data_IF_268675858991
#
_entry.id   IF_268675858991
#
_cell.length_a   1.000
_cell.length_b   1.000
_cell.length_c   1.000
_cell.angle_alpha   90.00
_cell.angle_beta   90.00
_cell.angle_gamma   90.00
#
_symmetry.space_group_name_H-M   'P 1'
#
loop_
_entity.id
_entity.type
_entity.pdbx_description
1 polymer ?
#
# COMPACT_ATOMS: atom_id res chain seq x y z
N UNK A 1 -12.03 -32.08 -3.90
CA UNK A 1 -11.43 -31.84 -3.18
C UNK A 1 -11.09 -30.38 -2.70
N UNK A 2 -11.27 -29.65 -2.08
CA UNK A 2 -10.62 -28.05 -1.81
C UNK A 2 -9.71 -27.91 -1.11
N UNK A 3 -8.40 -28.69 -1.27
CA UNK A 3 -7.33 -28.49 0.18
C UNK A 3 -7.24 -26.58 0.29
N UNK A 4 -7.77 -27.19 1.74
CA UNK A 4 -7.55 -25.71 2.01
C UNK A 4 -5.80 -25.78 2.58
N UNK A 5 -5.40 -24.96 1.76
CA UNK A 5 -3.90 -24.60 2.02
C UNK A 5 -3.80 -23.48 2.88
N UNK A 6 -3.59 -24.60 4.00
CA UNK A 6 -4.05 -23.88 5.60
C UNK A 6 -3.02 -22.73 5.39
N UNK A 7 -3.11 -21.37 6.27
CA UNK A 7 -2.93 -20.35 6.25
C UNK A 7 -1.42 -20.38 6.74
N UNK A 8 -0.28 -19.67 5.83
CA UNK A 8 0.76 -19.81 6.37
C UNK A 8 1.40 -19.51 7.25
N UNK A 9 1.78 -20.39 8.28
CA UNK A 9 2.16 -19.37 9.82
C UNK A 9 3.07 -18.24 9.96
N UNK A 10 2.89 -17.49 10.62
CA UNK A 10 3.53 -15.66 10.79
C UNK A 10 4.91 -16.13 11.29
N UNK A 11 5.93 -15.69 10.67
CA UNK A 11 6.98 -15.92 10.94
C UNK A 11 7.82 -14.93 10.69
N UNK A 12 9.17 -14.00 11.78
CA UNK A 12 9.29 -13.65 11.65
C UNK A 12 10.58 -13.77 9.71
N UNK A 13 11.27 -15.59 9.48
CA UNK A 13 11.30 -16.23 8.49
C UNK A 13 10.37 -15.44 7.66
N UNK A 14 10.12 -14.44 7.17
CA UNK A 14 9.28 -14.21 6.02
C UNK A 14 9.81 -13.97 4.50
N UNK A 15 10.96 -13.34 4.48
CA UNK A 15 11.70 -12.34 3.54
C UNK A 15 11.61 -13.65 2.33
N UNK A 16 10.56 -14.11 1.87
CA UNK A 16 10.39 -14.93 0.26
C UNK A 16 9.39 -13.92 -0.42
N UNK A 17 9.47 -14.79 -1.74
CA UNK A 17 8.79 -14.06 -3.08
C UNK A 17 8.43 -15.52 -3.69
N UNK A 18 7.28 -15.13 -4.42
CA UNK A 18 6.72 -16.14 -5.74
C UNK A 18 6.65 -15.70 -6.67
N UNK A 19 6.93 -16.19 -7.36
CA UNK A 19 6.74 -16.70 -9.29
C UNK A 19 6.03 -17.31 -10.00
N UNK A 20 5.15 -16.49 -10.71
CA UNK A 20 4.43 -16.46 -11.43
C UNK A 20 4.55 -16.67 -12.72
N UNK A 21 4.56 -18.14 -13.44
CA UNK A 21 4.80 -17.49 -15.17
C UNK A 21 4.29 -18.43 -15.86
N UNK A 22 4.17 -17.93 -17.55
CA UNK A 22 3.84 -19.14 -18.21
C UNK A 22 4.24 -20.33 -18.50
N UNK A 23 3.79 -21.43 -18.75
CA UNK A 23 4.73 -22.54 -19.50
C UNK A 23 5.62 -22.09 -19.70
N UNK A 24 6.94 -22.65 -19.23
CA UNK A 24 8.07 -22.27 -20.21
C UNK A 24 8.35 -23.34 -21.22
N UNK A 25 7.70 -22.51 -22.35
CA UNK A 25 7.75 -23.13 -23.71
C UNK A 25 9.47 -23.02 -24.31
N UNK A 26 9.70 -23.37 -25.75
CA UNK A 26 10.79 -23.70 -26.18
C UNK A 26 11.30 -22.50 -26.99
N UNK A 27 10.39 -20.95 -26.63
CA UNK A 27 10.46 -19.89 -27.44
C UNK A 27 11.84 -19.08 -26.63
N UNK A 28 12.32 -18.70 -27.38
CA UNK A 28 13.70 -17.93 -26.49
C UNK A 28 12.99 -16.29 -26.29
N UNK A 29 11.47 -15.98 -26.24
CA UNK A 29 11.27 -14.93 -26.14
C UNK A 29 11.11 -14.72 -24.56
N UNK A 30 11.46 -13.62 -24.08
CA UNK A 30 11.33 -13.08 -22.57
C UNK A 30 10.22 -12.49 -22.28
N UNK A 31 9.50 -12.52 -21.27
CA UNK A 31 8.38 -12.18 -20.96
C UNK A 31 8.22 -10.61 -20.30
N UNK A 32 7.76 -9.52 -20.73
CA UNK A 32 7.31 -8.52 -19.49
C UNK A 32 7.26 -8.85 -17.91
N UNK A 33 7.86 -8.92 -16.93
CA UNK A 33 7.93 -8.85 -15.56
C UNK A 33 6.89 -7.70 -14.97
N UNK A 34 6.24 -7.89 -13.88
CA UNK A 34 5.44 -7.38 -12.96
C UNK A 34 6.00 -7.67 -11.81
N UNK A 35 6.12 -6.72 -10.76
CA UNK A 35 6.83 -6.86 -9.53
C UNK A 35 5.60 -6.22 -8.40
N UNK A 36 4.62 -7.47 -8.45
CA UNK A 36 3.86 -6.56 -7.18
C UNK A 36 4.22 -6.47 -5.44
N UNK A 37 3.70 -5.36 -5.54
CA UNK A 37 4.02 -4.87 -3.68
C UNK A 37 2.54 -5.02 -3.18
N UNK A 38 2.78 -5.34 -1.84
CA UNK A 38 0.86 -5.68 -1.66
C UNK A 38 1.04 -4.49 -0.30
N UNK A 39 -0.56 -3.81 -0.23
CA UNK A 39 -0.42 -3.24 0.27
C UNK A 39 -0.97 -3.44 2.12
N UNK A 40 -1.56 -3.02 2.68
CA UNK A 40 -1.96 -3.57 4.30
C UNK A 40 -2.01 -2.25 4.94
N UNK A 41 -1.31 -0.99 4.78
CA UNK A 41 -1.29 -0.30 5.81
C UNK A 41 0.25 -0.23 6.74
N UNK A 42 1.05 -1.00 6.08
CA UNK A 42 2.84 -1.42 6.65
C UNK A 42 2.42 -2.48 7.82
N UNK A 43 0.88 -2.55 8.10
CA UNK A 43 1.11 -3.73 9.38
C UNK A 43 0.55 -5.00 9.05
N UNK A 44 0.02 -5.29 7.61
CA UNK A 44 -0.84 -6.42 7.79
C UNK A 44 -0.01 -6.76 5.95
N UNK A 45 -0.62 -7.80 5.09
CA UNK A 45 -0.76 -8.15 3.99
C UNK A 45 0.40 -9.26 3.80
N UNK A 46 0.52 -10.01 2.72
CA UNK A 46 1.40 -10.75 2.38
C UNK A 46 1.21 -10.98 0.57
N UNK A 47 2.45 -11.48 0.22
CA UNK A 47 2.77 -12.05 -1.09
C UNK A 47 1.67 -12.80 -1.48
N UNK A 48 1.61 -13.93 -0.82
CA UNK A 48 0.57 -14.98 -1.02
C UNK A 48 -1.20 -15.04 -1.23
N UNK A 49 -1.36 -13.99 -0.68
CA UNK A 49 -2.73 -13.23 -1.13
C UNK A 49 -3.40 -12.63 -2.67
N UNK A 50 -2.45 -12.84 -3.47
CA UNK A 50 -2.64 -12.40 -4.56
C UNK A 50 -1.98 -13.37 -5.38
N UNK A 51 -2.82 -14.48 -5.43
CA UNK A 51 -2.76 -15.54 -6.64
C UNK A 51 -3.06 -14.49 -8.17
N UNK A 52 -2.05 -15.28 -8.90
CA UNK A 52 -1.72 -14.32 -10.21
C UNK A 52 -1.64 -14.71 -11.34
N UNK A 53 -2.25 -16.45 -11.29
CA UNK A 53 -2.56 -17.32 -12.55
C UNK A 53 -3.36 -16.67 -13.42
N UNK A 54 -4.29 -16.07 -13.20
CA UNK A 54 -5.20 -15.42 -14.66
C UNK A 54 -4.74 -14.00 -15.11
N UNK A 55 -3.97 -13.35 -14.48
CA UNK A 55 -2.90 -12.18 -14.71
C UNK A 55 -2.19 -12.96 -15.88
N UNK A 56 -1.12 -13.95 -15.13
CA UNK A 56 -0.33 -14.58 -16.27
C UNK A 56 -0.40 -14.88 -17.46
N UNK A 57 -1.74 -15.87 -17.21
CA UNK A 57 -2.51 -16.24 -18.43
C UNK A 57 -2.96 -15.71 -19.27
N UNK A 58 -3.73 -14.17 -19.40
CA UNK A 58 -4.35 -13.99 -19.99
C UNK A 58 -3.57 -12.71 -20.67
N UNK A 59 -2.87 -11.96 -19.38
CA UNK A 59 -1.55 -11.32 -19.98
C UNK A 59 -0.16 -11.46 -20.84
N UNK A 60 0.17 -12.57 -21.02
CA UNK A 60 1.22 -13.33 -21.30
C UNK A 60 2.61 -12.57 -20.53
N UNK A 61 2.25 -12.30 -19.25
CA UNK A 61 3.50 -11.71 -18.43
C UNK A 61 3.96 -13.08 -17.22
N UNK A 62 5.35 -12.22 -16.41
CA UNK A 62 5.93 -13.09 -15.35
C UNK A 62 5.26 -11.70 -13.98
N UNK A 63 4.50 -12.17 -12.96
CA UNK A 63 4.11 -11.82 -11.81
C UNK A 63 4.76 -12.19 -10.53
N UNK A 64 5.51 -11.37 -10.00
CA UNK A 64 6.37 -11.87 -8.78
C UNK A 64 5.78 -11.14 -7.94
N UNK A 65 5.36 -11.46 -6.81
CA UNK A 65 4.84 -11.42 -5.47
C UNK A 65 5.60 -11.13 -4.45
N UNK A 66 6.01 -9.94 -3.79
CA UNK A 66 6.75 -9.97 -2.25
C UNK A 66 6.52 -9.82 -0.94
N UNK A 67 7.10 -10.58 -0.38
CA UNK A 67 6.95 -10.34 1.01
C UNK A 67 8.06 -9.33 1.50
N UNK A 68 7.57 -8.59 2.49
CA UNK A 68 8.81 -7.22 3.18
C UNK A 68 8.27 -7.54 4.45
N UNK A 69 9.18 -6.69 5.58
CA UNK A 69 8.76 -6.72 7.06
C UNK A 69 7.73 -5.64 7.29
N UNK A 70 6.85 -5.71 8.09
CA UNK A 70 5.90 -4.84 8.55
C UNK A 70 5.99 -4.45 9.94
N UNK A 71 5.37 -3.55 10.06
CA UNK A 71 4.78 -2.56 11.54
C UNK A 71 6.31 -2.32 12.33
N UNK A 72 6.56 -2.83 13.63
CA UNK A 72 7.68 -2.28 14.26
C UNK A 72 8.58 -3.23 13.66
N UNK A 73 9.06 -4.54 13.09
CA UNK A 73 9.92 -4.92 12.34
C UNK A 73 10.16 -4.91 11.16
N UNK A 74 9.64 -3.93 10.22
CA UNK A 74 9.84 -3.47 8.74
C UNK A 74 10.12 -2.23 9.54
N UNK A 75 9.50 -1.08 10.19
CA UNK A 75 9.75 0.09 9.96
C UNK A 75 10.15 1.47 11.57
N UNK A 76 10.27 0.42 12.10
CA UNK A 76 11.17 1.17 13.96
C UNK A 76 12.22 2.04 13.43
N UNK A 77 12.38 3.18 13.74
CA UNK A 77 12.98 4.21 13.32
C UNK A 77 14.22 4.68 14.88
N UNK A 78 14.10 3.41 15.66
CA UNK A 78 14.82 3.42 16.77
C UNK A 78 16.61 4.05 16.94
N UNK A 79 17.18 5.32 17.01
CA UNK A 79 18.19 5.06 17.41
C UNK A 79 19.13 4.39 17.14
N UNK A 80 19.37 3.26 18.57
CA UNK A 80 20.04 2.17 18.80
C UNK A 80 20.37 1.47 17.78
N UNK A 81 19.41 1.22 16.67
CA UNK A 81 19.05 0.42 15.57
C UNK A 81 20.40 0.56 14.53
N UNK A 82 20.59 1.50 14.53
CA UNK A 82 21.57 1.86 13.10
C UNK A 82 22.33 3.34 13.24
N UNK A 83 22.95 3.60 12.83
CA UNK A 83 24.10 4.79 12.87
C UNK A 83 23.16 6.20 11.88
N UNK A 84 22.53 7.01 12.72
CA UNK A 84 21.97 8.13 12.26
C UNK A 84 20.80 8.08 11.15
N UNK A 85 20.77 8.13 9.81
CA UNK A 85 20.11 8.58 8.96
C UNK A 85 19.94 7.08 8.29
N UNK A 86 20.71 5.84 9.21
CA UNK A 86 20.42 4.44 8.61
C UNK A 86 19.40 3.22 9.11
N UNK A 87 18.04 3.99 9.74
CA UNK A 87 16.67 3.46 10.67
C UNK A 87 15.49 3.37 9.70
N UNK A 88 14.59 2.88 10.02
CA UNK A 88 13.43 3.00 9.83
C UNK A 88 12.98 2.31 8.73
N UNK A 89 13.40 2.07 8.06
CA UNK A 89 13.74 1.72 6.32
C UNK A 89 13.42 -0.01 6.03
N UNK A 90 13.63 -0.52 6.98
CA UNK A 90 13.75 -1.59 6.90
C UNK A 90 13.11 -2.97 5.72
N UNK A 91 11.97 -2.21 6.00
CA UNK A 91 10.73 -2.71 4.82
C UNK A 91 10.87 -2.66 3.55
N UNK A 92 10.95 -1.41 3.30
CA UNK A 92 11.51 -0.58 2.18
C UNK A 92 13.04 -1.73 1.30
N UNK A 93 14.07 -1.59 1.99
CA UNK A 93 15.51 -1.95 2.06
C UNK A 93 14.63 -3.61 1.53
N UNK A 94 13.34 -4.54 2.40
CA UNK A 94 13.85 -5.87 1.87
C UNK A 94 13.14 -5.98 0.50
N UNK A 95 12.32 -4.73 -0.11
CA UNK A 95 11.17 -4.62 -1.26
C UNK A 95 12.36 -4.38 -2.18
N UNK A 96 13.78 -3.33 -1.73
CA UNK A 96 14.92 -3.03 -3.00
C UNK A 96 15.34 -4.32 -2.93
N UNK A 97 15.82 -5.34 -2.10
CA UNK A 97 16.57 -6.73 -2.36
C UNK A 97 15.67 -7.57 -2.73
N UNK A 98 14.73 -7.46 -3.15
CA UNK A 98 13.61 -8.80 -3.85
C UNK A 98 13.72 -8.30 -5.35
N UNK A 99 13.41 -6.45 -5.78
CA UNK A 99 14.00 -6.25 -7.20
C UNK A 99 15.06 -6.18 -7.36
N UNK A 100 16.58 -6.60 -6.43
CA UNK A 100 17.74 -6.85 -7.37
C UNK A 100 18.12 -8.54 -7.75
N UNK A 101 16.94 -9.42 -6.83
CA UNK A 101 16.93 -10.32 -7.07
C UNK A 101 16.44 -10.81 -8.09
N UNK A 102 15.04 -10.01 -8.79
CA UNK A 102 14.39 -10.19 -9.81
C UNK A 102 15.51 -9.96 -10.88
N UNK A 103 16.08 -8.69 -11.03
CA UNK A 103 17.22 -8.21 -12.20
C UNK A 103 17.93 -9.50 -12.09
N UNK A 104 18.92 -10.46 -11.27
CA UNK A 104 19.51 -11.10 -11.21
C UNK A 104 19.12 -12.64 -11.83
N UNK A 105 17.64 -12.70 -11.49
CA UNK A 105 17.42 -14.38 -11.59
C UNK A 105 16.11 -14.35 -12.58
N UNK A 106 15.54 -13.25 -12.78
CA UNK A 106 14.09 -13.11 -13.77
C UNK A 106 14.13 -14.04 -14.72
N UNK A 107 15.29 -13.80 -15.54
CA UNK A 107 15.53 -14.32 -16.99
C UNK A 107 15.13 -16.67 -17.15
N UNK A 108 15.99 -16.99 -15.45
CA UNK A 108 15.80 -18.07 -15.40
C UNK A 108 13.96 -18.83 -15.38
N UNK A 109 13.06 -18.01 -15.07
CA UNK A 109 11.80 -17.91 -14.93
C UNK A 109 10.97 -17.56 -16.47
N UNK A 110 11.80 -17.13 -17.37
CA UNK A 110 11.02 -16.98 -18.69
C UNK A 110 10.61 -15.41 -18.55
N UNK A 111 10.99 -14.40 -17.80
CA UNK A 111 11.06 -12.83 -17.79
C UNK A 111 11.92 -12.31 -17.84
N UNK A 112 11.83 -11.16 -18.71
CA UNK A 112 13.03 -9.98 -19.09
C UNK A 112 13.17 -8.90 -18.08
N UNK A 113 14.60 -8.95 -17.58
CA UNK A 113 15.23 -7.90 -16.74
C UNK A 113 14.89 -6.75 -16.67
N UNK A 114 14.55 -6.40 -18.37
CA UNK A 114 15.29 -5.10 -19.10
C UNK A 114 13.89 -4.61 -18.74
N UNK A 115 12.57 -5.51 -18.82
CA UNK A 115 10.97 -5.00 -19.04
C UNK A 115 10.39 -5.04 -17.54
N UNK A 116 10.88 -4.62 -16.76
CA UNK A 116 10.03 -4.65 -15.00
C UNK A 116 9.14 -3.53 -15.05
N UNK A 117 8.21 -3.75 -14.66
CA UNK A 117 7.05 -2.85 -14.06
C UNK A 117 7.02 -3.27 -12.27
N UNK A 118 7.01 -1.85 -11.88
CA UNK A 118 6.63 -2.65 -9.92
C UNK A 118 5.29 -1.95 -10.28
N UNK A 119 4.60 -2.59 -9.09
CA UNK A 119 2.93 -2.27 -9.16
C UNK A 119 2.58 -2.57 -7.88
N UNK A 120 1.79 -1.57 -7.13
CA UNK A 120 1.08 -1.87 -6.11
C UNK A 120 -0.21 -1.23 -5.80
N UNK A 121 -0.99 -1.22 -3.93
CA UNK A 121 -1.94 -1.00 -4.06
C UNK A 121 -1.90 -0.51 -2.48
N UNK A 122 -2.42 0.51 -2.33
CA UNK A 122 -2.75 1.50 -0.83
C UNK A 122 -1.44 1.33 -0.61
N UNK A 123 -0.65 0.67 0.68
CA UNK A 123 0.65 1.36 1.39
C UNK A 123 1.72 0.48 0.54
N UNK A 124 1.22 -0.45 -0.55
CA UNK A 124 2.14 -1.32 -1.84
C UNK A 124 2.66 0.08 -3.02
N UNK A 125 1.33 1.00 -3.01
CA UNK A 125 1.51 1.90 -3.83
C UNK A 125 2.13 3.10 -3.44
N UNK A 126 2.09 3.27 -2.25
CA UNK A 126 2.77 4.20 -1.72
C UNK A 126 4.66 3.56 -1.19
N UNK A 127 4.87 2.31 -1.27
CA UNK A 127 6.17 1.79 -1.64
C UNK A 127 6.50 2.06 -3.09
N UNK A 128 5.99 2.09 -3.87
CA UNK A 128 5.82 2.25 -4.95
C UNK A 128 6.10 3.68 -5.78
N UNK A 129 5.79 4.93 -4.82
CA UNK A 129 5.76 6.02 -5.14
C UNK A 129 7.79 6.43 -4.44
N UNK A 130 7.89 5.65 -3.17
CA UNK A 130 9.43 5.88 -2.75
C UNK A 130 9.95 5.35 -3.79
N UNK A 131 10.30 4.35 -4.16
CA UNK A 131 11.11 3.44 -5.34
C UNK A 131 10.90 4.55 -6.32
N UNK A 132 10.23 5.48 -6.58
CA UNK A 132 10.91 6.09 -8.02
C UNK A 132 11.41 7.24 -7.24
N UNK A 133 11.67 7.46 -6.09
CA UNK A 133 12.58 8.67 -5.32
C UNK A 133 13.98 7.95 -4.66
N UNK A 134 13.46 6.59 -4.03
CA UNK A 134 14.57 5.92 -3.41
C UNK A 134 15.95 5.48 -4.85
N UNK A 135 16.64 6.10 -4.00
CA UNK A 135 18.61 6.11 -4.76
C UNK A 135 18.74 4.60 -4.85
N UNK A 136 18.48 3.36 -3.82
CA UNK A 136 18.70 2.05 -3.74
C UNK A 136 17.73 1.35 -4.99
N UNK A 137 16.66 1.88 -5.45
CA UNK A 137 16.09 1.47 -6.54
C UNK A 137 15.99 1.40 -8.40
N UNK A 138 16.73 2.88 -8.32
CA UNK A 138 17.19 3.59 -9.70
C UNK A 138 18.09 2.24 -10.75
N UNK A 139 17.54 2.21 -11.54
CA UNK A 139 17.43 1.01 -12.63
C UNK A 139 16.83 -0.12 -12.29
N UNK A 140 16.15 -0.53 -11.44
CA UNK A 140 15.85 -1.69 -11.10
C UNK A 140 14.44 -1.92 -11.52
N UNK A 141 13.59 -1.03 -11.94
CA UNK A 141 12.56 -1.01 -13.06
C UNK A 141 12.38 0.21 -14.36
N UNK A 142 11.60 -0.42 -15.17
CA UNK A 142 11.52 0.68 -16.37
C UNK A 142 9.91 1.52 -16.06
N UNK A 143 9.17 0.80 -15.87
CA UNK A 143 7.53 1.41 -15.25
C UNK A 143 6.92 1.08 -14.25
N UNK A 144 6.31 2.04 -13.77
CA UNK A 144 5.28 1.94 -12.41
C UNK A 144 3.60 2.00 -12.65
N UNK A 145 2.73 1.34 -11.94
CA UNK A 145 1.65 1.40 -11.28
C UNK A 145 1.64 1.42 -9.93
N UNK A 146 0.56 2.44 -9.79
CA UNK A 146 0.02 3.50 -8.35
C UNK A 146 -1.29 3.14 -7.89
N UNK A 147 -1.49 2.08 -7.58
CA UNK A 147 -3.49 2.09 -6.88
C UNK A 147 -3.46 2.29 -5.78
N UNK A 148 -4.33 3.34 -5.93
CA UNK A 148 -4.81 3.72 -4.83
C UNK A 148 -3.89 4.35 -3.49
N UNK A 149 -2.68 4.87 -4.26
CA UNK A 149 -1.63 5.53 -3.38
C UNK A 149 -1.75 6.86 -2.43
N UNK A 150 -1.84 6.86 -1.15
CA UNK A 150 -1.50 8.11 -0.61
C UNK A 150 -0.12 8.39 0.02
N UNK A 151 0.73 8.70 -0.92
CA UNK A 151 1.65 8.89 -1.30
C UNK A 151 2.89 10.32 -0.54
N UNK A 152 1.89 10.84 0.23
CA UNK A 152 2.00 11.80 1.15
C UNK A 152 1.67 11.77 2.70
N UNK A 153 1.74 10.24 2.68
CA UNK A 153 1.33 9.61 4.74
C UNK A 153 2.64 9.46 5.20
N UNK A 154 4.47 9.33 4.43
CA UNK A 154 5.49 9.02 4.98
C UNK A 154 5.95 10.26 6.22
N UNK A 155 6.61 9.64 6.76
CA UNK A 155 7.07 10.54 8.12
C UNK A 155 8.38 11.07 8.08
N UNK A 156 8.58 12.31 8.42
CA UNK A 156 10.11 12.83 8.98
C UNK A 156 10.71 12.03 10.15
N UNK A 157 11.88 11.54 9.72
CA UNK A 157 13.12 10.77 10.56
C UNK A 157 13.16 10.84 12.09
N UNK A 158 13.16 12.14 12.37
CA UNK A 158 13.03 13.05 13.54
C UNK A 158 11.60 12.46 14.31
N UNK A 159 10.60 12.38 13.54
CA UNK A 159 9.25 11.98 14.15
C UNK A 159 9.60 10.81 13.86
N UNK A 160 9.65 9.81 13.64
CA UNK A 160 9.89 8.41 13.38
C UNK A 160 11.02 8.03 15.01
N UNK A 161 11.64 9.08 14.78
CA UNK A 161 12.71 8.13 16.12
C UNK A 161 12.15 8.73 17.60
N UNK A 162 10.80 9.58 17.55
CA UNK A 162 10.35 10.23 18.46
C UNK A 162 8.92 9.00 18.93
N UNK A 163 8.92 8.85 17.78
CA UNK A 163 7.96 7.86 18.13
C UNK A 163 7.93 5.88 18.86
N UNK A 164 9.33 5.97 18.14
CA UNK A 164 10.16 4.65 17.77
C UNK A 164 10.65 4.27 19.33
N UNK A 165 11.42 5.71 19.97
CA UNK A 165 11.77 5.57 21.62
C UNK A 165 10.77 5.48 22.29
N UNK A 166 9.24 5.83 22.23
CA UNK A 166 8.24 5.83 22.85
C UNK A 166 7.79 4.08 22.97
N UNK A 167 7.44 4.10 22.13
CA UNK A 167 7.24 2.20 21.46
C UNK A 167 8.20 1.53 22.24
N UNK A 168 10.14 1.61 21.98
CA UNK A 168 10.97 0.48 22.80
C UNK A 168 10.27 0.80 24.28
N UNK A 169 10.14 1.56 24.86
CA UNK A 169 9.45 2.34 26.44
C UNK A 169 8.64 1.23 26.41
N UNK A 170 7.52 1.50 25.74
CA UNK A 170 6.03 0.87 25.83
C UNK A 170 6.11 -1.23 25.73
N UNK A 171 7.24 -0.95 25.73
CA UNK A 171 8.02 -3.23 25.58
C UNK A 171 9.00 -3.06 26.20
N UNK A 172 9.04 -2.82 27.14
CA UNK A 172 9.91 -2.56 28.29
C UNK A 172 11.75 -2.11 27.64
N UNK A 173 12.08 -1.56 26.56
CA UNK A 173 13.15 -1.76 25.86
C UNK A 173 13.46 -0.02 26.29
N UNK A 174 13.41 0.60 27.32
CA UNK A 174 13.13 1.80 27.36
C UNK A 174 14.71 2.53 27.21
N UNK A 175 15.79 1.82 28.01
CA UNK A 175 17.17 2.51 27.94
C UNK A 175 17.77 2.52 26.50
N UNK A 176 18.11 3.70 25.94
CA UNK A 176 19.08 3.57 24.42
C UNK A 176 20.44 3.12 24.41
N UNK A 177 20.53 2.32 25.61
CA UNK A 177 22.02 2.04 25.56
C UNK A 177 22.32 0.42 25.46
N UNK A 178 20.98 0.01 25.87
CA UNK A 178 20.70 -1.76 25.82
C UNK A 178 19.44 -2.11 24.53
N UNK A 179 18.40 -1.18 24.48
CA UNK A 179 18.04 -1.09 23.74
C UNK A 179 17.47 -2.05 21.85
N UNK A 180 18.20 -1.93 21.34
CA UNK A 180 18.56 -2.99 20.25
C UNK A 180 18.90 -4.39 20.61
N UNK A 181 19.92 -4.65 21.85
CA UNK A 181 19.69 -6.18 22.81
C UNK A 181 18.21 -6.51 23.02
N UNK A 182 17.92 -5.39 23.82
CA UNK A 182 16.60 -5.64 24.47
C UNK A 182 15.70 -6.01 23.35
N UNK A 183 15.29 -5.51 22.22
CA UNK A 183 13.96 -5.33 21.45
C UNK A 183 14.36 -6.67 20.43
N UNK A 184 15.68 -7.01 20.28
CA UNK A 184 16.09 -7.99 19.46
C UNK A 184 15.92 -9.80 20.19
N UNK A 185 16.02 -9.58 21.62
CA UNK A 185 15.70 -10.68 22.72
C UNK A 185 14.29 -10.75 22.78
N UNK A 186 13.37 -10.14 22.35
CA UNK A 186 11.58 -10.02 22.22
C UNK A 186 10.88 -10.94 21.63
N UNK A 187 10.33 -12.11 22.25
CA UNK A 187 9.62 -12.45 21.08
C UNK A 187 8.55 -11.97 20.19
N UNK A 188 8.45 -12.52 18.74
CA UNK A 188 7.80 -11.67 17.97
C UNK A 188 6.36 -10.95 18.40
N UNK A 189 5.96 -11.65 19.03
CA UNK A 189 4.42 -11.33 19.43
C UNK A 189 4.59 -10.25 20.33
N UNK A 190 5.75 -9.84 21.30
CA UNK A 190 5.62 -8.85 21.81
C UNK A 190 5.70 -7.57 21.12
N UNK A 191 6.08 -7.77 19.64
CA UNK A 191 6.26 -6.67 18.32
C UNK A 191 5.22 -6.34 17.64
N UNK A 192 4.22 -7.52 17.54
CA UNK A 192 3.01 -7.04 17.19
C UNK A 192 1.74 -5.87 16.92
N UNK A 193 2.32 -5.59 18.01
CA UNK A 193 1.52 -3.80 18.47
C UNK A 193 2.77 -2.74 16.95
N UNK A 194 2.05 -2.47 15.89
CA UNK A 194 3.02 -1.61 15.11
C UNK A 194 3.26 -0.13 15.96
N UNK A 195 4.46 0.53 16.22
CA UNK A 195 4.61 1.88 15.84
C UNK A 195 3.44 2.53 15.23
N UNK A 196 2.83 3.87 15.48
CA UNK A 196 1.87 4.11 14.47
C UNK A 196 2.58 5.93 14.39
N UNK A 197 3.10 5.65 12.55
CA UNK A 197 4.10 7.81 12.51
C UNK A 197 3.14 8.10 12.30
N UNK A 198 2.54 8.24 11.53
CA UNK A 198 1.33 9.06 10.56
C UNK A 198 -0.24 8.25 10.42
N UNK A 199 -1.43 9.78 10.85
CA UNK A 199 -2.47 9.33 10.99
C UNK A 199 -3.40 10.04 9.34
N UNK A 200 -4.04 8.57 9.16
CA UNK A 200 -5.60 9.25 8.63
C UNK A 200 -6.52 9.75 9.83
N UNK A 201 -6.66 10.62 10.33
CA UNK A 201 -7.12 10.90 11.56
C UNK A 201 -6.76 10.18 12.74
N UNK A 202 -8.12 10.35 13.85
CA UNK A 202 -7.88 9.43 15.01
C UNK A 202 -7.80 8.08 15.31
N UNK A 203 -8.60 7.31 14.09
CA UNK A 203 -9.51 5.86 13.70
C UNK A 203 -7.82 4.95 13.21
N UNK A 204 -7.00 5.67 12.21
CA UNK A 204 -6.51 5.17 10.84
C UNK A 204 -5.03 5.87 10.93
N UNK A 205 -4.20 4.99 11.93
CA UNK A 205 -2.84 5.16 11.81
C UNK A 205 -2.19 4.25 11.08
N UNK A 206 -0.53 4.89 10.52
CA UNK A 206 0.23 3.91 9.44
C UNK A 206 1.48 3.69 10.36
N UNK A 207 1.80 2.47 10.50
CA UNK A 207 2.82 2.20 10.11
C UNK A 207 3.73 2.69 8.17
N UNK A 208 5.13 2.97 8.57
CA UNK A 208 5.27 2.39 6.90
C UNK A 208 6.92 3.48 7.24
N UNK A 209 7.39 4.06 5.88
CA UNK A 209 8.26 4.62 5.37
C UNK A 209 9.07 5.90 5.84
N UNK A 210 10.29 6.21 6.10
CA UNK A 210 10.56 7.78 6.97
C UNK A 210 11.62 8.02 5.87
N UNK A 211 10.68 9.31 5.85
CA UNK A 211 11.36 10.61 4.91
C UNK A 211 13.31 10.77 5.28
N UNK A 212 14.54 11.67 4.72
CA UNK A 212 15.04 12.09 5.60
C UNK A 212 16.17 10.85 6.11
N UNK A 213 15.81 9.70 5.05
CA UNK A 213 16.88 8.74 5.69
C UNK A 213 17.99 8.29 4.59
N UNK A 214 18.93 8.01 4.42
CA UNK A 214 19.36 7.16 3.42
C UNK A 214 18.73 6.30 2.88
N UNK A 215 17.90 5.44 2.75
CA UNK A 215 16.97 4.88 1.97
C UNK A 215 16.10 5.54 1.24
N UNK A 216 15.53 6.77 2.15
CA UNK A 216 14.37 7.34 1.15
C UNK A 216 14.90 9.01 1.74
N UNK A 217 15.52 9.87 1.49
CA UNK A 217 15.87 10.46 1.56
C UNK A 217 14.78 12.14 1.54
N UNK A 218 14.08 12.28 0.71
CA UNK A 218 13.01 13.51 0.35
C UNK A 218 11.74 12.47 0.20
N UNK A 219 10.35 13.36 0.79
CA UNK A 219 9.33 13.41 0.32
C UNK A 219 8.81 12.95 -1.23
N UNK A 220 8.47 12.00 -1.37
CA UNK A 220 8.03 11.47 -2.66
C UNK A 220 7.02 12.60 -3.19
N UNK A 221 6.11 13.15 -2.67
CA UNK A 221 5.47 14.28 -3.45
C UNK A 221 6.10 15.37 -3.81
N UNK A 222 6.81 15.76 -3.03
CA UNK A 222 7.42 17.27 -2.83
C UNK A 222 8.94 16.34 -3.66
N UNK A 223 9.41 15.57 -3.74
CA UNK A 223 10.50 15.64 -4.88
C UNK A 223 9.77 15.09 -6.16
N UNK A 224 8.38 14.68 -6.29
CA UNK A 224 7.79 14.28 -7.65
C UNK A 224 7.87 16.21 -8.42
N UNK A 225 7.40 17.29 -7.35
CA UNK A 225 7.21 18.67 -7.42
C UNK A 225 8.22 19.12 -8.10
N UNK A 226 9.20 18.83 -7.14
CA UNK A 226 10.45 19.61 -7.85
C UNK A 226 11.33 18.36 -9.44
N UNK A 227 10.56 17.73 -9.48
CA UNK A 227 10.84 17.42 -10.68
C UNK A 227 11.86 16.25 -10.64
N UNK A 228 12.32 15.34 -9.35
CA UNK A 228 12.81 14.63 -9.15
C UNK A 228 12.59 13.21 -9.50
N UNK A 229 13.17 12.65 -9.30
CA UNK A 229 12.24 10.87 -9.33
C UNK A 229 12.59 10.17 -10.59
N UNK A 230 12.36 9.07 -10.84
CA UNK A 230 12.67 8.30 -12.01
C UNK A 230 11.66 8.62 -13.32
N UNK A 231 12.19 8.73 -13.98
CA UNK A 231 11.82 8.91 -15.29
C UNK A 231 11.41 7.70 -16.34
N UNK A 232 10.26 7.29 -15.57
CA UNK A 232 9.99 5.89 -16.38
C UNK A 232 8.20 6.75 -16.22
N UNK A 233 7.81 5.60 -17.08
CA UNK A 233 6.22 5.75 -17.70
C UNK A 233 5.45 5.25 -16.21
N UNK A 234 3.96 5.90 -15.87
CA UNK A 234 3.66 5.76 -14.65
C UNK A 234 2.03 5.62 -14.58
N UNK A 235 1.17 4.19 -14.46
CA UNK A 235 -0.11 4.83 -14.59
C UNK A 235 -0.28 4.30 -12.70
N UNK A 236 -1.44 5.29 -12.83
CA UNK A 236 -1.84 5.86 -11.53
C UNK A 236 -3.42 6.46 -11.65
N UNK A 237 -4.00 6.31 -10.31
CA UNK A 237 -5.29 5.99 -10.48
C UNK A 237 -5.73 5.99 -8.68
N UNK A 238 -6.78 5.55 -8.88
CA UNK A 238 -7.63 5.82 -7.60
C UNK A 238 -9.28 5.04 -7.70
N UNK A 239 -10.03 5.02 -6.88
CA UNK A 239 -11.08 4.46 -7.06
C UNK A 239 -12.18 5.83 -6.38
N UNK A 240 -13.44 5.13 -7.10
CA UNK A 240 -14.47 6.70 -6.78
C UNK A 240 -14.59 7.07 -5.42
N UNK A 241 -14.91 5.54 -4.70
CA UNK A 241 -15.03 5.63 -3.07
C UNK A 241 -14.15 4.99 -2.11
N UNK A 242 -12.99 5.47 -1.85
CA UNK A 242 -11.88 4.70 -1.70
C UNK A 242 -12.16 5.25 -0.29
N UNK A 243 -12.99 5.50 0.54
CA UNK A 243 -12.54 6.35 2.50
C UNK A 243 -14.14 5.13 2.77
N UNK A 244 -14.54 4.64 1.98
CA UNK A 244 -15.94 3.56 2.16
C UNK A 244 -15.66 2.68 3.27
N UNK A 245 -14.52 1.90 2.74
CA UNK A 245 -14.04 1.01 3.02
C UNK A 245 -13.47 1.32 4.50
N UNK A 246 -12.73 2.38 4.66
CA UNK A 246 -12.26 2.54 6.13
C UNK A 246 -13.85 3.12 7.05
N UNK A 247 -14.60 3.80 6.72
CA UNK A 247 -15.73 4.44 7.16
C UNK A 247 -16.73 2.25 7.79
N UNK A 248 -16.44 2.05 6.80
CA UNK A 248 -16.95 0.54 7.11
C UNK A 248 -16.19 -0.02 8.07
N UNK A 249 -15.20 -0.26 7.92
CA UNK A 249 -14.33 -0.72 9.17
C UNK A 249 -14.29 -0.40 10.62
N UNK A 250 -14.07 1.51 10.53
CA UNK A 250 -14.83 2.18 11.78
C UNK A 250 -16.05 1.19 12.47
N UNK A 251 -17.06 1.39 11.96
CA UNK A 251 -18.80 1.20 12.13
C UNK A 251 -18.52 -0.52 12.52
N UNK A 252 -17.76 -1.39 11.67
CA UNK A 252 -17.83 -2.97 12.07
C UNK A 252 -16.82 -2.72 13.47
N UNK A 253 -15.65 -2.54 14.09
CA UNK A 253 -14.99 -1.95 15.19
C UNK A 253 -15.87 -1.76 16.50
N UNK A 254 -16.46 -0.69 15.91
CA UNK A 254 -17.56 0.19 16.95
C UNK A 254 -18.98 0.14 17.38
N UNK A 255 -19.53 -1.04 16.39
CA UNK A 255 -20.66 -1.31 16.28
C UNK A 255 -22.33 -0.26 16.11
N UNK A 256 -21.24 1.05 15.37
CA UNK A 256 -22.19 2.38 15.00
C UNK A 256 -21.78 3.17 14.49
N UNK A 257 -22.45 3.73 13.32
CA UNK A 257 -22.24 5.25 12.37
C UNK A 257 -21.83 6.21 12.91
N UNK A 258 -20.85 7.20 12.02
CA UNK A 258 -20.48 8.42 12.95
C UNK A 258 -22.28 9.29 12.93
N UNK A 259 -22.00 10.25 13.75
CA UNK A 259 -23.04 10.88 14.25
C UNK A 259 -22.79 12.10 14.11
N UNK A 260 -23.40 13.61 13.63
CA UNK A 260 -23.92 14.82 13.56
C UNK A 260 -22.53 15.06 14.24
N UNK A 261 -22.70 15.56 15.33
CA UNK A 261 -21.59 15.95 16.22
C UNK A 261 -20.21 16.08 16.36
N UNK A 262 -19.99 14.27 15.14
CA UNK A 262 -18.76 13.94 15.61
C UNK A 262 -18.48 14.87 14.26
N UNK A 263 -19.02 15.21 13.57
CA UNK A 263 -18.30 15.35 11.83
C UNK A 263 -17.61 16.37 12.23
N UNK A 264 -17.85 17.51 12.82
CA UNK A 264 -16.43 18.72 12.50
C UNK A 264 -15.40 18.25 13.19
N UNK A 265 -15.38 17.56 14.40
CA UNK A 265 -14.05 16.86 14.44
C UNK A 265 -13.40 15.76 13.62
N UNK A 266 -13.89 14.67 12.91
CA UNK A 266 -13.48 14.09 12.22
C UNK A 266 -12.65 14.86 11.08
N UNK A 267 -13.30 15.46 10.58
CA UNK A 267 -12.63 16.81 9.77
C UNK A 267 -11.45 17.12 9.69
N UNK A 268 -11.54 17.84 11.14
CA UNK A 268 -10.45 18.63 11.84
C UNK A 268 -9.36 17.50 12.00
N UNK A 269 -9.44 16.63 12.28
CA UNK A 269 -8.60 15.17 12.72
C UNK A 269 -7.69 15.06 11.24
N UNK A 270 -8.46 15.21 10.09
CA UNK A 270 -8.31 14.82 9.02
C UNK A 270 -6.94 16.06 8.14
N UNK A 271 -8.22 17.39 8.13
CA UNK A 271 -7.51 18.29 7.49
C UNK A 271 -6.83 19.48 8.30
N UNK A 272 -6.74 19.19 9.80
CA UNK A 272 -6.54 20.23 10.38
C UNK A 272 -7.11 21.79 10.93
N UNK A 273 -6.29 22.67 10.60
CA UNK A 273 -7.30 23.91 11.12
C UNK A 273 -8.20 23.87 9.51
N UNK A 274 -8.41 23.13 8.41
CA UNK A 274 -9.26 23.05 7.18
C UNK A 274 -10.21 22.78 7.04
N UNK A 275 -10.44 21.52 8.11
CA UNK A 275 -11.55 20.76 8.06
C UNK A 275 -12.92 21.58 8.44
N UNK A 276 -13.06 22.70 8.79
CA UNK A 276 -14.30 23.21 8.68
C UNK A 276 -14.69 24.16 6.77
N UNK A 277 -13.84 24.37 6.42
CA UNK A 277 -14.19 24.56 5.05
C UNK A 277 -13.77 23.64 4.05
N UNK A 278 -13.57 22.64 4.37
CA UNK A 278 -13.86 21.33 3.56
C UNK A 278 -15.10 20.58 3.73
N UNK A 279 -15.75 20.39 5.17
CA UNK A 279 -17.18 20.26 5.65
C UNK A 279 -17.91 21.29 5.30
N UNK A 280 -17.77 22.51 4.66
CA UNK A 280 -18.83 23.31 4.16
C UNK A 280 -19.02 22.56 2.42
N UNK A 281 -17.96 21.97 1.85
CA UNK A 281 -18.01 21.64 0.84
C UNK A 281 -18.94 20.04 0.63
N UNK A 282 -18.67 19.37 1.66
CA UNK A 282 -19.38 17.68 1.86
C UNK A 282 -20.43 17.69 3.17
N UNK A 283 -21.55 18.75 2.63
CA UNK A 283 -22.24 18.28 3.57
C UNK A 283 -23.28 17.60 3.82
N UNK A 284 -23.76 17.06 5.19
CA UNK A 284 -23.71 15.49 4.93
C UNK A 284 -25.35 15.04 4.21
N UNK A 285 -26.19 16.29 4.00
CA UNK A 285 -27.73 16.37 3.11
C UNK A 285 -27.04 16.17 2.05
N UNK A 286 -25.93 16.70 1.09
CA UNK A 286 -25.31 16.13 0.10
C UNK A 286 -25.52 14.49 -0.05
N UNK A 287 -25.62 13.83 1.24
CA UNK A 287 -25.11 12.38 1.03
C UNK A 287 -26.03 12.05 1.78
N UNK A 288 -27.49 12.30 1.40
CA UNK A 288 -29.03 11.68 2.53
C UNK A 288 -29.20 11.58 3.97
N UNK A 289 -27.92 12.42 4.36
CA UNK A 289 -27.60 12.73 6.06
C UNK A 289 -26.71 11.82 6.37
N UNK A 290 -26.09 10.90 5.73
CA UNK A 290 -25.14 10.00 6.37
C UNK A 290 -23.81 10.35 6.25
N UNK A 291 -23.64 10.78 7.93
CA UNK A 291 -22.14 11.57 8.10
C UNK A 291 -20.83 10.60 7.91
N UNK A 292 -21.04 9.43 7.63
CA UNK A 292 -19.96 8.48 7.31
C UNK A 292 -19.69 8.30 5.54
N UNK A 293 -20.86 8.43 4.57
CA UNK A 293 -20.61 8.69 3.80
C UNK A 293 -20.03 10.43 2.71
N UNK A 294 -20.44 11.22 3.75
CA UNK A 294 -19.99 12.92 3.29
C UNK A 294 -18.40 12.78 4.12
N UNK A 295 -18.05 12.20 5.32
CA UNK A 295 -16.72 12.18 5.59
C UNK A 295 -16.10 11.15 4.46
N UNK A 296 -16.68 10.19 4.07
CA UNK A 296 -15.67 9.24 3.49
C UNK A 296 -15.27 9.71 1.76
N UNK A 297 -16.51 10.64 1.65
CA UNK A 297 -15.94 11.44 0.10
C UNK A 297 -15.21 12.16 0.56
N UNK A 298 -15.12 13.45 1.38
CA UNK A 298 -13.90 14.48 1.59
C UNK A 298 -12.77 14.19 1.74
N UNK A 299 -12.45 12.91 2.43
CA UNK A 299 -11.44 12.13 2.35
C UNK A 299 -10.80 11.45 1.15
N UNK A 300 -11.98 10.69 0.37
CA UNK A 300 -11.11 10.24 -1.20
C UNK A 300 -10.99 11.62 -1.75
N UNK A 301 -11.56 12.59 -1.63
CA UNK A 301 -10.76 13.92 -2.47
C UNK A 301 -9.29 14.23 -2.39
N UNK A 302 -9.65 14.28 -0.52
CA UNK A 302 -8.09 14.87 -0.21
C UNK A 302 -7.03 14.01 0.11
N UNK A 303 -7.22 12.82 0.46
CA UNK A 303 -6.26 12.12 0.70
C UNK A 303 -5.59 10.89 -0.86
N UNK A 304 -6.83 11.08 -1.24
CA UNK A 304 -6.59 9.87 -2.68
C UNK A 304 -6.34 10.30 -3.63
N UNK A 305 -7.90 11.19 -4.38
CA UNK A 305 -8.12 11.20 -5.59
C UNK A 305 -7.43 12.97 -5.95
N UNK A 306 -7.38 13.77 -4.99
CA UNK A 306 -6.50 15.19 -5.41
C UNK A 306 -4.94 14.88 -5.44
N UNK A 307 -4.50 13.57 -4.97
CA UNK A 307 -3.09 13.37 -4.57
C UNK A 307 -2.48 12.78 -5.55
N UNK A 308 -3.31 11.83 -5.89
CA UNK A 308 -2.44 10.88 -7.08
C UNK A 308 -3.02 11.81 -8.72
N UNK A 309 -3.34 13.14 -8.78
CA UNK A 309 -3.82 14.03 -9.57
C UNK A 309 -2.93 15.34 -9.31
N UNK A 310 -2.37 15.30 -8.57
CA UNK A 310 -1.12 16.17 -8.61
C UNK A 310 0.44 15.13 -8.85
N UNK A 311 0.15 14.05 -8.32
CA UNK A 311 1.33 13.60 -8.36
C UNK A 311 1.34 12.87 -10.10
N UNK A 312 0.61 12.53 -10.65
CA UNK A 312 0.14 12.66 -12.05
C UNK A 312 0.82 13.94 -12.92
N UNK A 313 0.04 14.84 -12.49
CA UNK A 313 0.72 16.53 -12.79
C UNK A 313 2.34 16.84 -12.68
N UNK A 314 2.68 16.48 -11.63
CA UNK A 314 4.16 16.23 -11.43
C UNK A 314 4.97 15.27 -12.03
N UNK A 315 4.79 14.37 -12.18
CA UNK A 315 5.59 12.67 -13.01
C UNK A 315 5.47 13.02 -14.69
N UNK A 316 4.42 13.85 -15.01
CA UNK A 316 4.05 14.08 -16.42
C UNK A 316 5.59 14.88 -17.06
N UNK A 317 5.86 15.27 -16.24
CA UNK A 317 6.98 16.41 -16.47
C UNK A 317 8.43 15.42 -17.23
N UNK A 318 8.34 14.08 -16.63
CA UNK A 318 9.43 13.57 -16.93
C UNK A 318 9.13 12.10 -18.16
N UNK A 319 8.17 11.38 -17.92
CA UNK A 319 7.44 10.83 -18.67
C UNK A 319 6.14 10.22 -18.89
N UNK A 320 5.82 9.68 -19.77
CA UNK A 320 4.06 9.07 -19.83
C UNK A 320 3.55 9.23 -18.82
N UNK A 321 2.43 10.00 -18.56
CA UNK A 321 1.68 9.31 -17.22
C UNK A 321 -0.11 8.86 -17.83
N UNK A 322 -0.14 7.65 -17.45
CA UNK A 322 -2.15 7.45 -17.98
C UNK A 322 -2.74 7.71 -16.42
N UNK A 323 -3.53 8.25 -16.20
CA UNK A 323 -4.43 8.05 -15.01
C UNK A 323 -5.87 7.35 -15.40
N UNK A 324 -5.94 6.61 -14.23
CA UNK A 324 -7.69 5.79 -14.25
C UNK A 324 -8.44 6.48 -12.99
N UNK A 325 -9.92 6.16 -12.88
CA UNK A 325 -10.45 5.80 -11.82
C UNK A 325 -11.02 4.72 -12.18
N UNK A 326 -10.97 3.96 -11.47
CA UNK A 326 -12.12 2.84 -11.20
C UNK A 326 -13.28 3.43 -10.30
N UNK A 327 -14.64 2.92 -11.11
CA UNK A 327 -15.91 3.67 -10.54
C UNK A 327 -17.23 2.39 -10.90
N UNK A 328 -16.81 1.12 -10.75
CA UNK A 328 -17.69 0.29 -10.61
C UNK A 328 -18.05 0.01 -9.41
N UNK A 329 -19.35 0.55 -8.98
CA UNK A 329 -19.78 0.90 -7.69
C UNK A 329 -20.31 -0.02 -7.22
N UNK A 330 -20.78 -1.49 -8.21
CA UNK A 330 -21.39 -2.77 -7.96
C UNK A 330 -20.09 -3.59 -7.57
N UNK A 331 -18.85 -3.80 -7.25
CA UNK A 331 -17.56 -4.31 -7.14
C UNK A 331 -17.93 -5.10 -5.99
N UNK A 332 -17.49 -6.50 -6.02
CA UNK A 332 -18.17 -7.35 -4.98
C UNK A 332 -17.54 -6.99 -4.07
N UNK A 333 -17.67 -6.73 -2.86
CA UNK A 333 -16.85 -6.32 -1.58
C UNK A 333 -17.06 -7.88 -0.31
N UNK A 334 -15.94 -8.02 -0.16
CA UNK A 334 -15.68 -9.16 1.01
C UNK A 334 -16.43 -8.81 2.25
N UNK A 335 -16.94 -10.17 2.96
CA UNK A 335 -18.30 -10.26 3.88
C UNK A 335 -16.63 -9.86 4.98
N UNK A 336 -16.78 -8.88 5.67
CA UNK A 336 -17.78 -8.22 6.55
C UNK A 336 -18.17 -6.71 6.25
N UNK A 337 -17.44 -6.12 5.07
CA UNK A 337 -17.96 -4.93 4.86
C UNK A 337 -19.17 -4.71 4.37
N UNK A 338 -20.00 -6.03 3.49
CA UNK A 338 -20.87 -5.61 3.57
C UNK A 338 -22.75 -5.12 4.49
N UNK A 339 -22.10 -5.80 5.74
CA UNK A 339 -23.20 -5.67 7.09
C UNK A 339 -22.96 -3.92 7.02
N UNK A 340 -22.23 -2.71 6.24
CA UNK A 340 -22.38 -1.49 7.06
C UNK A 340 -23.30 -1.52 6.14
N UNK A 341 -24.43 -0.15 7.25
CA UNK A 341 -25.45 0.15 6.98
C UNK A 341 -25.47 1.50 5.64
N UNK A 342 -24.05 1.48 4.47
CA UNK A 342 -24.77 2.45 3.51
C UNK A 342 -23.75 1.65 2.69
N UNK A 343 -24.04 1.95 0.89
CA UNK A 343 -23.06 1.21 0.11
C UNK A 343 -21.89 1.70 0.46
N UNK A 344 -20.87 0.78 -0.01
CA UNK A 344 -19.34 0.80 -0.01
C UNK A 344 -18.76 1.27 -1.25
N UNK A 345 -19.57 1.04 -2.58
CA UNK A 345 -19.49 1.46 -3.72
C UNK A 345 -17.98 1.29 -4.40
N UNK A 346 -17.53 2.02 -5.36
CA UNK A 346 -15.75 1.81 -5.80
C UNK A 346 -15.09 2.01 -4.48
N UNK A 347 -15.17 1.10 -3.71
CA UNK A 347 -14.31 1.07 -2.49
C UNK A 347 -13.12 0.63 -2.54
N UNK A 348 -12.09 1.29 -1.71
CA UNK A 348 -10.50 1.21 -1.48
C UNK A 348 -10.18 -0.18 -2.00
N UNK A 349 -9.27 -0.76 -2.89
CA UNK A 349 -9.04 -2.37 -3.11
C UNK A 349 -9.93 -3.12 -3.94
N UNK A 350 -10.77 -2.85 -4.10
CA UNK A 350 -12.02 -3.63 -4.79
C UNK A 350 -12.06 -3.87 -6.13
N UNK A 351 -10.99 -2.63 -6.51
CA UNK A 351 -10.50 -3.14 -8.13
C UNK A 351 -9.31 -4.51 -8.39
N UNK A 352 -9.00 -4.68 -7.16
CA UNK A 352 -7.75 -5.94 -6.90
C UNK A 352 -8.35 -7.09 -6.78
N UNK A 353 -9.90 -7.11 -7.03
CA UNK A 353 -10.75 -8.22 -7.69
C UNK A 353 -10.90 -8.78 -9.42
N UNK A 354 -10.29 -7.72 -10.18
CA UNK A 354 -10.53 -7.46 -11.29
C UNK A 354 -8.98 -7.96 -11.95
N UNK A 355 -7.71 -8.13 -11.44
CA UNK A 355 -6.59 -8.54 -11.42
C UNK A 355 -5.92 -9.94 -10.78
N UNK A 356 -6.68 -10.13 -9.33
CA UNK A 356 -6.12 -11.16 -8.97
C UNK A 356 -6.80 -12.00 -8.07
N UNK A 357 -7.20 -13.46 -8.02
CA UNK A 357 -8.12 -14.42 -7.30
C UNK A 357 -8.24 -13.86 -6.03
N UNK A 358 -8.43 -12.60 -5.82
CA UNK A 358 -8.06 -12.26 -4.12
C UNK A 358 -9.58 -13.06 -3.61
N UNK A 359 -9.61 -13.15 -1.93
CA UNK A 359 -10.91 -14.01 -0.98
C UNK A 359 -11.82 -14.67 -1.95
N UNK A 360 -11.22 -16.26 -2.56
CA UNK A 360 -12.19 -17.22 -3.35
C UNK A 360 -12.82 -16.87 -4.27
N UNK A 361 -13.17 -15.58 -4.65
CA UNK A 361 -13.81 -15.26 -6.07
C UNK A 361 -12.43 -15.22 -7.22
N UNK A 362 -12.50 -15.84 -8.42
CA UNK A 362 -12.17 -15.86 -9.58
C UNK A 362 -12.54 -13.98 -10.20
N UNK A 363 -11.06 -13.70 -10.80
CA UNK A 363 -11.58 -12.22 -11.14
C UNK A 363 -12.47 -12.35 -12.33
N UNK A 364 -13.25 -10.90 -12.14
CA UNK A 364 -14.82 -10.91 -12.65
C UNK A 364 -13.78 -10.63 -14.01
N UNK A 365 -14.11 -11.76 -14.72
CA UNK A 365 -14.20 -10.97 -16.45
C UNK A 365 -14.23 -9.69 -17.01
N UNK A 366 -14.19 -9.32 -17.58
CA UNK A 366 -14.08 -7.97 -18.58
C UNK A 366 -15.04 -8.10 -19.65
N UNK A 367 -15.03 -9.81 -19.87
CA UNK A 367 -16.04 -10.14 -20.90
C UNK A 367 -16.89 -11.20 -20.26
N UNK A 368 -18.58 -10.61 -20.41
CA UNK A 368 -19.08 -11.68 -19.76
C UNK A 368 -19.77 -12.70 -20.24
N UNK A 369 -19.01 -12.75 -21.47
CA UNK A 369 -19.30 -13.94 -22.34
C UNK A 369 -17.90 -15.44 -22.34
N UNK A 370 -16.83 -15.06 -21.23
CA UNK A 370 -15.78 -16.08 -21.33
C UNK A 370 -15.96 -16.89 -19.79
N UNK A 371 -16.74 -17.82 -20.05
CA UNK A 371 -17.39 -19.00 -19.24
C UNK A 371 -15.53 -19.99 -19.17
N UNK A 372 -15.37 -19.79 -17.65
CA UNK A 372 -14.21 -20.74 -17.69
C UNK A 372 -14.26 -21.98 -18.43
N UNK A 373 -13.51 -22.45 -18.75
CA UNK A 373 -13.45 -24.02 -19.51
C UNK A 373 -12.50 -24.77 -18.24
N UNK A 374 -13.34 -25.35 -17.74
CA UNK A 374 -12.59 -26.10 -16.08
C UNK A 374 -11.59 -26.91 -16.62
#
# INVERSE_FOLDING_TARGET
MQESRGRKATSEDCLTLNVWTPPLGATAEKHPVMVWIHGGGFVNGSGDLYNSRWLVAQGHLVVVTVNYRLGALGFLAHPSLGAGDRVGNYGLADQQAALRWVRDNIASFGGDPTRVTIAGESAGAMSVCDHLVAPGSAGLFRAAIVQSGPCQAQVDLASAQRTSLDYAASVGCADPATAAQCLRALPAAKLARPPWYSRIGDSDSLSGPVTGTATLPVDPVAAFGAGHGAKVPVLIGTNQDEFTMFTALRYLRLGRTMTAAEYPGVLADIFGPDGRAVGAHYPPDRYGGDVSLAYAAAVTDGVFACVADRIGEALRRGAPVYAYEFDDRGAPAPEPLRRAPFPLGASHSLELRYLFAVGGAPPLSLNPWMVPVI
#
